data_IF_274790617031
#
_entry.id   IF_274790617031
#
_cell.length_a   1.000
_cell.length_b   1.000
_cell.length_c   1.000
_cell.angle_alpha   90.00
_cell.angle_beta   90.00
_cell.angle_gamma   90.00
#
_symmetry.space_group_name_H-M   'P 1'
#
loop_
_entity.id
_entity.type
_entity.pdbx_description
1 polymer ?
#
# COMPACT_ATOMS: atom_id res chain seq x y z
N UNK A 1 25.41 -103.89 15.43
CA UNK A 1 23.85 -104.19 15.10
C UNK A 1 23.44 -102.81 14.13
N UNK A 2 23.38 -102.79 13.22
CA UNK A 2 22.36 -102.32 12.41
C UNK A 2 22.05 -100.81 12.46
N UNK A 3 21.58 -99.41 11.66
CA UNK A 3 21.04 -99.62 10.39
C UNK A 3 21.45 -98.11 9.90
N UNK A 4 22.05 -98.60 8.21
CA UNK A 4 21.40 -97.40 7.14
C UNK A 4 20.41 -96.54 7.74
N UNK A 5 21.33 -94.96 7.09
CA UNK A 5 20.07 -94.01 6.25
C UNK A 5 20.94 -92.86 5.47
N UNK A 6 20.81 -93.90 4.02
CA UNK A 6 20.77 -92.91 2.93
C UNK A 6 20.34 -91.51 2.91
N UNK A 7 21.29 -90.64 2.99
CA UNK A 7 20.21 -89.26 3.14
C UNK A 7 20.41 -88.50 1.60
N UNK A 8 19.60 -88.36 0.66
CA UNK A 8 19.72 -87.67 -0.64
C UNK A 8 20.07 -86.45 -0.03
N UNK A 9 20.79 -86.25 -0.97
CA UNK A 9 21.42 -84.85 -1.53
C UNK A 9 20.47 -84.24 -2.12
N UNK A 10 19.24 -83.58 -2.25
CA UNK A 10 18.48 -82.93 -2.98
C UNK A 10 19.41 -81.40 -3.12
N UNK A 11 20.10 -81.13 -4.42
CA UNK A 11 20.35 -80.21 -4.86
C UNK A 11 18.83 -79.19 -5.08
N UNK A 12 18.81 -78.26 -4.61
CA UNK A 12 17.94 -77.01 -4.74
C UNK A 12 18.54 -76.14 -5.47
N UNK A 13 18.31 -76.01 -6.71
CA UNK A 13 18.87 -74.69 -7.00
C UNK A 13 17.74 -73.90 -7.06
N UNK A 14 17.92 -72.81 -6.56
CA UNK A 14 17.52 -71.68 -6.37
C UNK A 14 17.09 -71.00 -7.08
N UNK A 15 16.39 -70.27 -7.55
CA UNK A 15 16.00 -69.67 -9.24
C UNK A 15 16.05 -68.12 -8.26
N UNK A 16 17.45 -68.06 -8.28
CA UNK A 16 17.29 -65.87 -7.97
C UNK A 16 17.07 -65.27 -9.36
N UNK A 17 15.60 -65.22 -8.90
CA UNK A 17 14.94 -64.12 -9.64
C UNK A 17 15.57 -62.67 -9.18
N UNK A 18 16.73 -62.44 -9.71
CA UNK A 18 16.75 -61.08 -9.47
C UNK A 18 16.05 -60.01 -9.82
N UNK A 19 15.53 -59.43 -8.85
CA UNK A 19 14.39 -58.40 -9.21
C UNK A 19 15.42 -57.26 -9.28
N UNK A 20 15.56 -56.87 -11.27
CA UNK A 20 15.85 -55.26 -11.01
C UNK A 20 15.11 -54.49 -11.50
N UNK A 21 14.81 -53.97 -10.24
CA UNK A 21 14.37 -52.91 -9.89
C UNK A 21 15.08 -52.07 -10.59
N UNK A 22 14.85 -51.13 -12.17
CA UNK A 22 15.52 -50.13 -12.25
C UNK A 22 15.08 -49.10 -11.56
N UNK A 23 16.27 -48.16 -11.31
CA UNK A 23 15.26 -47.49 -10.23
C UNK A 23 14.59 -46.41 -11.41
N UNK A 24 13.45 -45.86 -10.99
CA UNK A 24 12.57 -45.27 -11.23
C UNK A 24 13.35 -43.80 -11.38
N UNK A 25 13.96 -43.26 -12.46
CA UNK A 25 13.95 -42.00 -12.27
C UNK A 25 13.76 -40.71 -11.67
N UNK A 26 14.26 -40.56 -10.42
CA UNK A 26 13.81 -39.33 -9.64
C UNK A 26 13.43 -38.36 -9.90
N UNK A 27 12.32 -37.97 -9.68
CA UNK A 27 11.57 -37.04 -10.22
C UNK A 27 12.44 -35.58 -10.55
N UNK A 28 12.74 -35.14 -12.02
CA UNK A 28 13.36 -33.80 -12.04
C UNK A 28 13.33 -32.75 -11.53
N UNK A 29 14.21 -31.96 -10.40
CA UNK A 29 13.41 -30.68 -9.81
C UNK A 29 13.08 -29.52 -11.16
N UNK A 30 12.65 -29.30 -10.85
CA UNK A 30 11.55 -28.18 -11.71
C UNK A 30 12.65 -26.93 -11.59
N UNK A 31 12.88 -26.43 -13.07
CA UNK A 31 14.36 -25.46 -13.31
C UNK A 31 13.46 -23.71 -12.74
N UNK A 32 14.65 -22.81 -12.52
CA UNK A 32 13.85 -21.54 -12.09
C UNK A 32 12.83 -20.83 -13.23
N UNK A 33 12.76 -21.61 -14.78
CA UNK A 33 12.41 -20.65 -15.29
C UNK A 33 10.84 -21.32 -15.42
N UNK A 34 11.05 -23.07 -15.36
CA UNK A 34 9.75 -23.97 -15.08
C UNK A 34 8.69 -23.30 -14.19
N UNK A 35 9.60 -23.35 -12.75
CA UNK A 35 8.89 -22.54 -11.46
C UNK A 35 8.03 -20.94 -11.87
N UNK A 36 9.11 -20.26 -12.15
CA UNK A 36 9.03 -18.81 -12.89
C UNK A 36 7.89 -18.97 -13.94
N UNK A 37 7.36 -19.90 -14.85
CA UNK A 37 6.63 -20.02 -15.78
C UNK A 37 5.07 -20.81 -15.53
N UNK A 38 5.35 -21.30 -14.58
CA UNK A 38 3.99 -22.16 -13.65
C UNK A 38 3.78 -21.06 -13.17
N UNK A 39 4.24 -19.94 -12.28
CA UNK A 39 3.87 -18.88 -11.48
C UNK A 39 2.85 -18.07 -12.62
N UNK A 40 3.61 -17.55 -13.65
CA UNK A 40 2.81 -16.94 -14.67
C UNK A 40 1.14 -17.71 -14.92
N UNK A 41 1.17 -18.67 -14.85
CA UNK A 41 0.19 -19.56 -15.43
C UNK A 41 -0.74 -19.16 -14.30
N UNK A 42 -0.56 -19.20 -13.36
CA UNK A 42 -1.27 -19.09 -11.69
C UNK A 42 -1.74 -17.71 -11.95
N UNK A 43 -0.87 -16.70 -12.43
CA UNK A 43 -1.41 -15.25 -12.40
C UNK A 43 -2.70 -14.75 -13.33
N UNK A 44 -2.40 -15.69 -14.49
CA UNK A 44 -3.08 -15.55 -15.43
C UNK A 44 -4.80 -16.10 -15.36
N UNK A 45 -4.82 -17.32 -14.24
CA UNK A 45 -5.86 -17.58 -13.95
C UNK A 45 -6.62 -17.22 -13.08
N UNK A 46 -5.83 -16.07 -12.22
CA UNK A 46 -6.15 -15.11 -11.60
C UNK A 46 -5.93 -16.52 -9.69
N UNK A 47 -5.00 -17.20 -9.86
CA UNK A 47 -5.03 -18.05 -8.79
C UNK A 47 -3.49 -17.24 -7.85
N UNK A 48 -3.96 -16.13 -7.50
CA UNK A 48 -2.78 -15.15 -6.96
C UNK A 48 -2.18 -15.89 -5.54
N UNK A 49 -2.60 -16.48 -5.05
CA UNK A 49 -1.87 -17.43 -4.37
C UNK A 49 -1.05 -18.62 -4.43
N UNK A 50 -1.61 -19.16 -5.36
CA UNK A 50 -0.66 -20.33 -5.59
C UNK A 50 0.47 -19.42 -6.68
N UNK A 51 0.59 -18.36 -7.37
CA UNK A 51 1.98 -17.76 -8.24
C UNK A 51 2.32 -17.48 -7.22
N UNK A 52 2.07 -16.79 -5.98
CA UNK A 52 2.40 -15.73 -4.87
C UNK A 52 3.95 -16.80 -4.49
N UNK A 53 3.07 -18.08 -3.96
CA UNK A 53 3.72 -19.50 -3.35
C UNK A 53 4.77 -19.72 -4.30
N UNK A 54 4.47 -20.14 -5.70
CA UNK A 54 5.54 -20.48 -6.58
C UNK A 54 6.59 -19.89 -7.00
N UNK A 55 6.41 -18.20 -7.09
CA UNK A 55 7.11 -17.55 -6.90
C UNK A 55 8.27 -17.32 -6.03
N UNK A 56 7.80 -17.57 -5.13
CA UNK A 56 8.78 -17.72 -3.55
C UNK A 56 9.29 -19.12 -3.67
N UNK A 57 9.22 -20.17 -4.51
CA UNK A 57 9.65 -21.31 -4.29
C UNK A 57 11.08 -21.46 -5.94
N UNK A 58 10.89 -20.55 -6.65
CA UNK A 58 11.57 -19.82 -7.88
C UNK A 58 13.37 -19.14 -6.80
N UNK A 59 12.81 -18.12 -5.63
CA UNK A 59 13.56 -17.61 -4.96
C UNK A 59 14.48 -18.21 -3.79
N UNK A 60 14.26 -19.33 -3.31
CA UNK A 60 13.75 -20.27 -2.43
C UNK A 60 15.22 -21.18 -2.97
N UNK A 61 15.12 -22.07 -3.89
CA UNK A 61 15.42 -23.33 -4.56
C UNK A 61 16.42 -22.93 -5.80
N UNK A 62 16.27 -22.14 -6.45
CA UNK A 62 17.84 -21.05 -7.30
C UNK A 62 17.41 -19.62 -7.37
N UNK A 63 18.03 -19.22 -5.52
CA UNK A 63 18.11 -17.75 -5.20
C UNK A 63 19.74 -17.13 -6.16
N UNK A 64 20.22 -17.48 -7.66
CA UNK A 64 21.20 -17.31 -8.21
C UNK A 64 21.04 -17.24 -9.05
N UNK A 65 19.37 -17.78 -9.48
CA UNK A 65 19.06 -17.36 -11.02
C UNK A 65 18.60 -16.11 -11.54
N UNK A 66 18.87 -15.83 -12.89
CA UNK A 66 18.18 -15.19 -13.10
C UNK A 66 17.01 -14.59 -12.93
N UNK A 67 16.13 -15.61 -12.44
CA UNK A 67 14.28 -15.43 -12.84
C UNK A 67 14.21 -15.22 -10.96
N UNK A 68 15.28 -15.46 -10.33
CA UNK A 68 14.74 -15.11 -8.50
C UNK A 68 14.51 -13.89 -8.89
N UNK A 69 15.39 -12.83 -9.00
CA UNK A 69 14.99 -11.34 -9.06
C UNK A 69 13.72 -11.01 -9.94
N UNK A 70 13.23 -11.20 -10.59
CA UNK A 70 12.03 -11.49 -11.22
C UNK A 70 10.95 -11.68 -10.83
N UNK A 71 10.69 -13.07 -9.99
CA UNK A 71 10.39 -13.93 -9.20
C UNK A 71 9.46 -13.25 -8.09
N UNK A 72 10.76 -12.00 -7.49
CA UNK A 72 11.05 -11.68 -6.18
C UNK A 72 9.15 -10.10 -6.41
N UNK A 73 9.76 -9.96 -7.41
CA UNK A 73 8.93 -8.34 -8.00
C UNK A 73 7.48 -9.32 -8.13
N UNK A 74 7.16 -10.07 -8.84
CA UNK A 74 5.71 -10.87 -9.05
C UNK A 74 5.61 -11.79 -8.57
N UNK A 75 5.85 -12.09 -7.25
CA UNK A 75 5.23 -12.55 -5.69
C UNK A 75 4.80 -11.24 -5.66
N UNK A 76 5.65 -10.54 -5.05
CA UNK A 76 5.14 -9.41 -4.34
C UNK A 76 3.66 -8.33 -5.24
N UNK A 77 3.94 -8.84 -6.84
CA UNK A 77 2.18 -8.60 -7.25
C UNK A 77 1.59 -9.41 -6.98
N UNK A 78 1.46 -10.70 -7.17
CA UNK A 78 0.29 -11.69 -6.16
C UNK A 78 0.17 -11.49 -5.09
N UNK A 79 0.89 -11.36 -4.64
CA UNK A 79 0.42 -10.59 -2.87
C UNK A 79 -0.80 -9.91 -3.04
N UNK A 80 -0.42 -8.66 -4.22
CA UNK A 80 -0.89 -7.54 -3.76
C UNK A 80 -2.43 -7.71 -4.36
N UNK A 81 -2.44 -8.65 -5.42
CA UNK A 81 -3.39 -8.96 -6.12
C UNK A 81 -4.78 -9.66 -5.42
N UNK A 82 -3.90 -10.89 -4.70
CA UNK A 82 -4.30 -11.68 -3.48
C UNK A 82 -5.14 -10.65 -2.51
N UNK A 83 -5.00 -9.48 -2.18
CA UNK A 83 -5.05 -8.33 -1.47
C UNK A 83 -4.22 -8.61 -0.10
N UNK A 84 -3.38 -9.24 -0.18
CA UNK A 84 -2.50 -10.10 0.79
C UNK A 84 -1.30 -8.20 0.91
N UNK A 85 -1.48 -7.55 1.22
CA UNK A 85 -0.84 -5.92 1.08
C UNK A 85 0.39 -6.27 1.58
N UNK A 86 -0.19 -6.49 3.38
CA UNK A 86 1.30 -6.62 4.32
C UNK A 86 2.67 -7.67 3.38
N UNK A 87 2.20 -8.64 3.32
CA UNK A 87 3.00 -9.93 2.38
C UNK A 87 3.58 -8.63 1.66
N UNK A 88 3.28 -8.46 0.65
CA UNK A 88 2.93 -7.35 -0.55
C UNK A 88 4.12 -6.50 0.17
N UNK A 89 3.76 -5.65 1.13
CA UNK A 89 5.14 -4.27 0.92
C UNK A 89 6.46 -4.92 1.79
N UNK A 90 6.30 -6.22 2.71
CA UNK A 90 7.52 -6.98 3.11
C UNK A 90 8.34 -7.39 2.02
N UNK A 91 7.73 -8.04 1.14
CA UNK A 91 8.45 -8.50 -0.36
C UNK A 91 9.01 -7.55 -0.92
N UNK A 92 8.75 -6.21 -1.68
CA UNK A 92 8.76 -4.94 -1.93
C UNK A 92 9.54 -4.05 -0.86
N UNK A 93 9.64 -4.35 0.27
CA UNK A 93 10.94 -3.91 1.39
C UNK A 93 12.15 -4.39 0.79
N UNK A 94 12.13 -5.67 0.79
CA UNK A 94 13.29 -6.74 0.53
C UNK A 94 14.04 -6.28 -0.96
N UNK A 95 12.91 -6.18 -1.87
CA UNK A 95 13.16 -6.05 -3.37
C UNK A 95 14.21 -4.33 -3.40
N UNK A 96 13.55 -3.68 -2.73
CA UNK A 96 14.09 -2.15 -2.86
C UNK A 96 15.40 -1.94 -2.30
N UNK A 97 15.24 -2.98 -0.85
CA UNK A 97 16.90 -3.20 -0.12
C UNK A 97 18.25 -3.55 -0.99
N UNK A 98 17.84 -4.57 -1.53
CA UNK A 98 18.23 -5.76 -2.28
C UNK A 98 18.73 -5.41 -3.48
N UNK A 99 18.11 -4.71 -4.33
CA UNK A 99 17.65 -4.34 -5.80
C UNK A 99 17.74 -2.83 -6.13
N UNK A 100 18.54 -2.07 -5.69
CA UNK A 100 18.15 -0.18 -6.16
C UNK A 100 18.68 -0.10 -7.02
N UNK A 101 18.97 -0.61 -7.75
CA UNK A 101 19.69 -0.70 -9.80
C UNK A 101 19.04 -1.73 -10.34
N UNK A 102 17.79 -1.97 -9.97
CA UNK A 102 16.68 -2.82 -10.99
C UNK A 102 16.37 -1.98 -11.63
N UNK A 103 15.60 -2.23 -13.08
CA UNK A 103 15.46 -1.29 -13.84
C UNK A 103 13.72 -1.51 -13.67
N UNK A 104 13.51 -2.34 -12.72
CA UNK A 104 11.86 -2.35 -12.33
C UNK A 104 12.05 -1.77 -10.94
N UNK A 105 12.81 -0.79 -10.52
CA UNK A 105 12.66 -0.26 -9.02
C UNK A 105 11.67 0.54 -9.20
N UNK A 106 11.14 1.01 -9.67
CA UNK A 106 10.47 2.37 -9.79
C UNK A 106 8.88 1.69 -9.38
N UNK A 107 8.93 0.60 -10.41
CA UNK A 107 7.51 0.32 -10.19
C UNK A 107 7.29 -0.79 -8.91
N UNK A 108 8.37 -1.16 -7.94
CA UNK A 108 8.35 -1.32 -7.06
C UNK A 108 8.08 -0.78 -5.94
N UNK A 109 8.80 0.64 -5.83
CA UNK A 109 8.37 1.84 -4.87
C UNK A 109 6.25 2.03 -5.52
N UNK A 110 6.19 2.00 -6.03
CA UNK A 110 4.60 2.43 -6.64
C UNK A 110 3.95 1.59 -6.23
N UNK A 111 4.45 0.04 -6.76
CA UNK A 111 3.25 -1.19 -6.16
C UNK A 111 2.80 -0.99 -4.67
N UNK A 112 4.34 -0.39 -3.92
CA UNK A 112 4.42 -0.70 -2.49
C UNK A 112 3.43 0.78 -1.94
N UNK A 113 3.34 1.51 -2.55
CA UNK A 113 2.25 2.42 -2.64
C UNK A 113 1.03 2.25 -2.58
N UNK A 114 0.94 2.08 -3.98
CA UNK A 114 -0.29 1.24 -4.17
C UNK A 114 -1.19 0.52 -2.84
N UNK A 115 -0.37 -0.63 -2.19
CA UNK A 115 -0.84 -1.57 -1.60
C UNK A 115 -0.84 -0.58 0.33
N UNK A 116 -0.32 0.58 0.12
CA UNK A 116 -1.15 1.52 1.48
C UNK A 116 -2.86 1.82 0.90
N UNK A 117 -2.16 2.92 -0.50
CA UNK A 117 -3.31 3.29 -1.22
C UNK A 117 -4.90 2.39 -1.14
N UNK A 118 -4.61 1.10 -1.65
CA UNK A 118 -6.09 0.44 -1.52
C UNK A 118 -6.72 0.21 -0.22
N UNK A 119 -5.84 0.12 0.91
CA UNK A 119 -6.23 -0.12 2.29
C UNK A 119 -6.87 1.69 3.08
N UNK A 120 -6.82 2.59 2.23
CA UNK A 120 -7.65 4.04 2.47
C UNK A 120 -8.52 3.71 2.96
N UNK A 121 -8.87 4.11 4.07
CA UNK A 121 -10.86 3.46 4.82
C UNK A 121 -11.11 5.67 4.74
N UNK A 122 -12.45 4.98 5.10
CA UNK A 122 -13.02 6.19 5.03
C UNK A 122 -12.44 7.19 6.29
N UNK A 123 -13.19 8.42 6.36
CA UNK A 123 -12.03 9.65 7.01
C UNK A 123 -12.71 9.35 8.70
N UNK A 124 -13.93 8.80 8.92
CA UNK A 124 -13.76 8.53 10.38
C UNK A 124 -13.24 7.17 10.77
N UNK A 125 -12.42 6.89 9.96
CA UNK A 125 -11.57 5.57 10.55
C UNK A 125 -9.98 5.97 10.64
N UNK A 126 -9.11 5.04 11.16
CA UNK A 126 -7.76 5.43 11.09
C UNK A 126 -7.12 5.92 10.39
N UNK A 127 -6.33 6.93 9.80
CA UNK A 127 -5.85 7.00 8.73
C UNK A 127 -4.31 6.86 8.70
N UNK A 128 -3.85 5.62 9.29
CA UNK A 128 -2.36 5.34 9.28
C UNK A 128 -2.41 5.10 8.10
N UNK A 129 -2.83 4.03 7.51
CA UNK A 129 -2.84 4.09 6.10
C UNK A 129 -2.77 4.93 4.95
N UNK A 130 -3.74 5.58 5.09
CA UNK A 130 -3.34 7.05 4.18
C UNK A 130 -2.68 7.74 4.21
N UNK A 131 -1.50 8.22 5.71
CA UNK A 131 -0.63 8.67 5.96
C UNK A 131 0.59 7.96 5.04
N UNK A 132 1.11 6.39 5.23
CA UNK A 132 1.70 5.63 4.56
C UNK A 132 1.57 5.35 3.26
N UNK A 133 0.29 5.83 2.95
CA UNK A 133 0.40 5.96 1.17
C UNK A 133 0.45 7.33 0.90
N UNK A 134 0.36 8.78 1.21
CA UNK A 134 0.81 9.66 0.44
C UNK A 134 2.42 10.08 0.96
N UNK A 135 3.16 9.53 1.83
CA UNK A 135 4.41 9.49 2.16
C UNK A 135 4.75 8.49 0.92
N UNK A 136 4.34 7.18 0.55
CA UNK A 136 4.81 6.28 -0.31
C UNK A 136 4.47 6.96 -1.48
N UNK A 137 3.66 7.23 -2.11
CA UNK A 137 3.33 8.18 -3.40
C UNK A 137 4.25 9.13 -3.48
N UNK A 138 4.81 10.15 -2.23
CA UNK A 138 5.67 11.14 -2.37
C UNK A 138 6.96 10.86 -2.82
N UNK A 139 7.41 9.40 -2.01
CA UNK A 139 8.64 9.29 -2.81
C UNK A 139 8.89 8.53 -4.13
N UNK A 140 7.80 7.91 -4.99
CA UNK A 140 7.67 7.75 -6.21
C UNK A 140 8.21 8.64 -7.12
N UNK A 141 7.09 10.11 -6.91
CA UNK A 141 6.94 11.35 -7.19
C UNK A 141 8.71 11.47 -7.12
N UNK A 142 9.29 11.61 -6.14
CA UNK A 142 10.76 12.30 -5.70
C UNK A 142 11.76 11.65 -6.63
N UNK A 143 11.38 10.41 -6.31
CA UNK A 143 12.59 9.60 -7.14
C UNK A 143 12.39 9.33 -8.43
N UNK A 144 11.24 9.45 -8.68
CA UNK A 144 11.19 8.68 -10.18
C UNK A 144 10.12 9.60 -11.23
N UNK A 145 10.24 10.99 -11.37
CA UNK A 145 9.57 11.82 -11.81
C UNK A 145 8.83 12.01 -13.11
N UNK A 146 9.43 11.65 -13.86
CA UNK A 146 9.72 11.39 -15.19
C UNK A 146 9.02 9.39 -15.97
N UNK A 147 8.56 8.86 -14.43
CA UNK A 147 7.76 7.57 -15.00
C UNK A 147 6.37 7.67 -14.81
N UNK A 148 5.57 7.01 -15.85
CA UNK A 148 3.93 7.16 -15.81
C UNK A 148 3.58 6.99 -14.24
N UNK A 149 4.53 5.90 -14.07
CA UNK A 149 4.09 5.68 -12.45
C UNK A 149 4.23 7.09 -11.26
N UNK A 150 4.87 7.92 -11.60
CA UNK A 150 4.89 9.37 -11.25
C UNK A 150 3.62 9.90 -11.56
N UNK A 151 3.23 10.12 -12.59
CA UNK A 151 2.01 9.94 -13.26
C UNK A 151 0.87 10.48 -12.08
N UNK A 152 0.54 8.70 -12.30
CA UNK A 152 -0.88 7.87 -11.63
C UNK A 152 -0.41 8.41 -9.86
N UNK A 153 1.03 8.51 -9.47
CA UNK A 153 1.11 8.65 -7.99
C UNK A 153 0.51 10.46 -7.91
N UNK A 154 0.76 10.97 -8.37
CA UNK A 154 0.56 12.46 -8.39
C UNK A 154 -1.35 12.73 -7.54
N UNK A 155 -2.13 11.76 -8.68
CA UNK A 155 -3.42 11.57 -8.64
C UNK A 155 -3.33 11.21 -7.71
N UNK A 156 -3.04 10.24 -7.01
CA UNK A 156 -3.30 9.73 -6.07
C UNK A 156 -2.95 10.18 -4.82
N UNK A 157 -2.21 11.03 -4.75
CA UNK A 157 -1.65 11.72 -3.45
C UNK A 157 -2.14 12.67 -3.45
N UNK A 158 -3.14 13.15 -4.57
CA UNK A 158 -4.05 14.57 -4.05
C UNK A 158 -5.01 14.06 -3.54
N UNK A 159 -6.08 13.03 -3.85
CA UNK A 159 -6.74 11.90 -3.22
C UNK A 159 -6.52 11.60 -1.66
N UNK A 160 -4.90 11.33 -1.47
CA UNK A 160 -4.69 11.08 0.02
C UNK A 160 -4.83 12.38 0.85
N UNK A 161 -3.99 13.57 -0.05
CA UNK A 161 -4.09 14.66 0.91
C UNK A 161 -5.72 14.96 1.51
N UNK A 162 -6.82 15.13 -0.10
CA UNK A 162 -8.23 15.31 0.73
C UNK A 162 -8.47 14.38 1.73
N UNK A 163 -8.43 13.49 1.62
CA UNK A 163 -8.86 12.60 2.85
C UNK A 163 -8.00 12.80 4.22
N UNK A 164 -6.77 12.95 4.56
CA UNK A 164 -6.01 13.54 5.63
C UNK A 164 -6.93 14.68 5.87
N UNK A 165 -7.26 15.93 4.56
CA UNK A 165 -7.56 17.32 5.31
C UNK A 165 -8.66 16.98 6.11
N UNK A 166 -9.72 15.92 5.35
CA UNK A 166 -11.32 15.70 5.57
C UNK A 166 -11.51 14.98 7.15
N UNK A 167 -10.33 14.08 7.75
CA UNK A 167 -10.30 13.67 8.57
C UNK A 167 -10.13 15.03 9.98
N UNK A 168 -9.03 16.08 9.43
CA UNK A 168 -9.00 17.39 10.06
C UNK A 168 -9.93 18.20 10.46
N UNK A 169 -10.52 18.50 9.41
CA UNK A 169 -12.06 18.53 9.45
C UNK A 169 -13.47 18.07 10.41
N UNK A 170 -13.13 16.98 10.08
CA UNK A 170 -14.25 15.88 10.84
C UNK A 170 -14.00 16.37 12.38
N UNK A 171 -12.45 16.35 12.86
CA UNK A 171 -12.09 16.29 13.98
C UNK A 171 -12.92 18.02 14.93
N UNK A 172 -11.59 18.48 13.78
CA UNK A 172 -12.61 20.19 14.13
C UNK A 172 -13.66 20.91 14.51
N UNK A 173 -14.25 20.25 13.33
CA UNK A 173 -16.32 20.30 13.31
C UNK A 173 -16.83 19.56 14.76
N UNK A 174 -16.04 17.95 15.50
CA UNK A 174 -16.12 17.68 16.54
C UNK A 174 -16.14 18.64 18.00
N UNK A 175 -14.85 18.93 17.49
CA UNK A 175 -14.67 20.10 18.95
C UNK A 175 -15.32 20.85 18.98
N UNK A 176 -15.71 21.78 17.40
CA UNK A 176 -16.59 23.21 17.41
C UNK A 176 -17.77 23.11 17.85
N UNK A 177 -18.55 21.82 17.84
CA UNK A 177 -19.71 21.58 18.36
C UNK A 177 -19.62 21.29 19.74
N UNK A 178 -18.51 20.90 20.45
CA UNK A 178 -18.16 20.91 21.92
C UNK A 178 -18.08 21.73 22.46
N UNK A 179 -18.10 23.28 21.98
CA UNK A 179 -17.58 24.88 22.61
C UNK A 179 -15.97 24.90 22.34
N UNK A 180 -15.24 23.69 22.18
CA UNK A 180 -13.99 23.49 22.12
C UNK A 180 -13.41 24.54 21.42
N UNK A 181 -13.85 25.30 21.34
CA UNK A 181 -12.84 27.00 20.25
C UNK A 181 -11.56 26.94 19.84
N UNK A 182 -10.48 26.42 20.45
CA UNK A 182 -9.26 26.29 20.50
C UNK A 182 -8.60 24.98 20.11
N UNK A 183 -9.06 23.85 20.45
CA UNK A 183 -9.42 22.51 19.66
C UNK A 183 -9.67 22.53 18.43
N UNK A 184 -10.69 23.31 18.19
CA UNK A 184 -11.29 23.20 16.43
C UNK A 184 -10.16 24.19 16.00
N UNK A 185 -9.89 25.43 16.55
CA UNK A 185 -9.01 26.31 15.81
C UNK A 185 -7.79 25.59 15.23
N UNK A 186 -7.00 24.89 15.74
CA UNK A 186 -5.79 24.09 15.69
C UNK A 186 -6.14 22.97 14.69
N UNK A 187 -7.27 22.28 14.43
CA UNK A 187 -7.28 21.66 13.32
C UNK A 187 -7.85 22.15 12.09
N UNK A 188 -8.19 23.08 12.36
CA UNK A 188 -8.40 24.09 10.83
C UNK A 188 -7.54 24.72 10.72
N UNK A 189 -6.68 25.24 11.66
CA UNK A 189 -4.86 25.67 10.90
C UNK A 189 -4.45 24.84 10.35
N UNK A 190 -4.30 23.50 10.57
CA UNK A 190 -3.50 22.51 9.95
C UNK A 190 -3.79 22.18 8.58
N UNK A 191 -5.72 22.11 8.32
CA UNK A 191 -5.84 22.24 7.31
C UNK A 191 -5.58 23.86 6.24
N UNK A 192 -5.56 24.54 6.45
CA UNK A 192 -5.18 25.68 6.29
C UNK A 192 -3.52 25.47 5.77
N UNK A 193 -2.89 25.12 6.60
CA UNK A 193 -0.95 25.08 6.53
C UNK A 193 -1.01 24.29 5.42
N UNK A 194 -1.48 22.93 5.74
CA UNK A 194 -0.95 21.82 4.91
C UNK A 194 -1.40 21.22 3.48
N UNK A 195 -2.71 21.64 3.72
CA UNK A 195 -3.89 21.09 2.95
C UNK A 195 -4.44 21.84 2.04
N UNK A 196 -3.65 23.15 1.57
CA UNK A 196 -4.59 24.46 0.37
C UNK A 196 -4.94 23.96 -0.50
N UNK A 197 -4.62 23.15 -1.29
CA UNK A 197 -4.86 21.93 -2.39
C UNK A 197 -5.72 21.47 -2.15
N UNK A 198 -6.51 21.44 -1.40
CA UNK A 198 -7.83 20.58 -1.00
C UNK A 198 -9.27 20.88 -0.85
N UNK A 199 -10.10 20.35 -1.56
CA UNK A 199 -11.59 20.69 -1.29
C UNK A 199 -12.24 21.18 0.18
N UNK A 200 -11.42 20.72 0.76
CA UNK A 200 -11.60 21.34 2.23
C UNK A 200 -10.85 22.84 2.92
N UNK A 201 -10.27 23.71 1.93
CA UNK A 201 -9.82 24.85 2.27
C UNK A 201 -10.75 25.86 2.82
N UNK A 202 -11.50 26.07 1.82
CA UNK A 202 -12.71 26.98 2.11
C UNK A 202 -13.33 26.90 3.12
N UNK A 203 -14.21 25.94 3.47
CA UNK A 203 -14.91 25.67 4.90
C UNK A 203 -13.70 25.84 6.04
N UNK A 204 -12.43 25.49 5.65
CA UNK A 204 -11.43 25.76 7.07
C UNK A 204 -10.94 27.43 7.34
N UNK A 205 -10.82 27.83 6.42
CA UNK A 205 -11.06 29.47 6.33
C UNK A 205 -12.14 29.72 7.15
N UNK A 206 -13.49 29.44 6.28
CA UNK A 206 -14.75 30.00 7.11
C UNK A 206 -14.68 29.90 8.23
N UNK A 207 -14.29 28.37 8.70
CA UNK A 207 -14.49 28.02 10.42
C UNK A 207 -13.76 28.65 11.67
N UNK A 208 -12.14 29.06 10.72
CA UNK A 208 -11.40 30.14 11.76
C UNK A 208 -11.81 31.40 11.89
N UNK A 209 -12.87 32.10 10.57
CA UNK A 209 -13.77 33.47 11.01
C UNK A 209 -14.76 33.34 11.58
N UNK A 210 -15.31 32.32 11.65
CA UNK A 210 -16.17 32.00 12.86
C UNK A 210 -15.80 32.02 14.52
N UNK A 211 -14.64 31.08 14.49
CA UNK A 211 -14.22 31.02 15.83
C UNK A 211 -13.80 32.12 16.35
N UNK A 212 -12.34 32.76 15.46
CA UNK A 212 -12.10 34.32 15.90
C UNK A 212 -12.63 35.13 16.03
N UNK A 213 -14.05 35.52 15.59
CA UNK A 213 -15.24 36.14 16.13
C UNK A 213 -15.68 35.89 17.00
N UNK A 214 -15.90 34.65 17.53
CA UNK A 214 -16.09 33.88 19.41
C UNK A 214 -15.30 34.84 20.14
N UNK A 215 -14.43 34.52 19.99
CA UNK A 215 -13.04 34.66 20.71
C UNK A 215 -12.85 36.55 20.55
N UNK A 216 -13.37 36.99 20.18
CA UNK A 216 -12.99 38.64 20.05
C UNK A 216 -11.77 38.45 19.67
N UNK A 217 -11.12 37.51 18.43
CA UNK A 217 -10.30 38.02 17.94
C UNK A 217 -10.75 38.59 16.76
N UNK A 218 -10.91 39.56 16.69
CA UNK A 218 -11.43 40.61 15.23
C UNK A 218 -10.42 40.87 14.13
N UNK A 219 -9.55 41.19 14.41
CA UNK A 219 -7.98 41.33 13.16
C UNK A 219 -7.96 39.88 12.79
N UNK A 220 -7.73 38.56 13.31
CA UNK A 220 -7.78 37.45 12.68
C UNK A 220 -8.56 36.79 12.24
N UNK A 221 -9.97 37.23 12.35
CA UNK A 221 -11.08 36.71 11.85
C UNK A 221 -11.11 37.62 10.53
N UNK A 222 -11.07 38.88 10.13
CA UNK A 222 -10.67 39.97 9.33
C UNK A 222 -9.84 39.39 8.07
N UNK A 223 -8.09 38.70 9.09
CA UNK A 223 -7.38 38.32 7.90
C UNK A 223 -7.86 37.09 7.34
N UNK A 224 -8.52 36.05 8.00
CA UNK A 224 -9.19 34.74 7.50
C UNK A 224 -9.80 35.20 6.21
N UNK A 225 -10.99 35.89 6.82
CA UNK A 225 -11.84 36.73 5.75
C UNK A 225 -11.30 37.16 4.18
N UNK A 226 -10.46 38.07 4.74
CA UNK A 226 -9.43 38.37 3.79
C UNK A 226 -9.09 37.32 2.52
N UNK A 227 -8.49 36.33 3.02
CA UNK A 227 -7.75 35.67 2.48
C UNK A 227 -8.64 34.51 2.19
N UNK A 228 -10.00 34.00 2.36
CA UNK A 228 -11.24 33.61 1.80
C UNK A 228 -11.40 33.84 0.69
N UNK A 229 -12.24 35.78 0.73
CA UNK A 229 -12.63 36.42 -0.40
C UNK A 229 -11.85 36.86 -1.49
N UNK A 230 -10.31 36.52 -1.29
CA UNK A 230 -9.20 36.96 -2.35
C UNK A 230 -8.82 35.52 -3.25
N UNK A 231 -8.94 34.73 -2.27
CA UNK A 231 -8.71 33.27 -3.55
C UNK A 231 -9.52 32.75 -3.86
N UNK A 232 -11.01 32.83 -3.36
CA UNK A 232 -12.02 32.49 -3.26
C UNK A 232 -13.20 32.97 -3.12
N UNK A 233 -13.73 33.73 -4.34
CA UNK A 233 -14.49 34.95 -4.68
C UNK A 233 -16.07 34.20 -4.55
N UNK A 234 -16.40 33.51 -5.31
CA UNK A 234 -17.35 32.66 -5.79
C UNK A 234 -17.84 31.83 -4.49
N UNK A 235 -17.14 31.69 -3.54
CA UNK A 235 -17.32 30.57 -2.58
C UNK A 235 -18.83 30.49 -1.93
N UNK A 236 -19.50 30.16 -1.24
CA UNK A 236 -20.67 29.91 -0.57
C UNK A 236 -19.69 30.14 0.87
N UNK A 237 -19.18 29.81 1.52
CA UNK A 237 -18.22 30.15 2.93
C UNK A 237 -17.44 31.60 2.93
N UNK A 238 -17.31 31.99 1.56
CA UNK A 238 -17.12 33.58 1.57
C UNK A 238 -17.86 34.53 1.85
N UNK A 239 -19.06 34.26 1.14
CA UNK A 239 -20.14 34.52 1.47
C UNK A 239 -20.55 34.59 3.07
N UNK A 240 -20.74 33.43 3.77
CA UNK A 240 -21.45 33.41 4.97
C UNK A 240 -20.21 34.21 5.77
N UNK A 241 -18.58 33.95 5.64
CA UNK A 241 -17.71 34.59 6.36
C UNK A 241 -18.04 36.45 6.35
N UNK A 242 -17.87 36.94 5.25
CA UNK A 242 -18.49 38.30 5.07
C UNK A 242 -19.67 38.57 5.98
N UNK A 243 -20.81 38.14 5.53
CA UNK A 243 -21.80 38.18 6.77
C UNK A 243 -21.46 38.37 8.20
N UNK A 244 -21.07 37.89 8.59
CA UNK A 244 -20.33 37.57 10.23
C UNK A 244 -19.62 38.62 10.32
N UNK A 245 -18.00 39.24 9.65
CA UNK A 245 -17.41 40.48 9.41
C UNK A 245 -18.25 41.75 10.10
N UNK A 246 -19.67 41.75 8.95
CA UNK A 246 -20.14 42.72 8.71
C UNK A 246 -20.99 43.24 9.70
N UNK A 247 -21.99 42.13 10.45
CA UNK A 247 -22.31 41.96 11.51
C UNK A 247 -21.76 42.36 12.51
N UNK A 248 -20.81 41.81 13.26
CA UNK A 248 -19.48 42.13 13.93
C UNK A 248 -18.90 43.43 14.21
N UNK A 249 -18.87 44.69 13.13
CA UNK A 249 -18.69 45.86 13.28
C UNK A 249 -19.55 46.51 13.01
N UNK A 250 -20.97 46.44 13.12
CA UNK A 250 -21.86 46.84 13.56
C UNK A 250 -22.08 47.26 15.21
N UNK A 251 -21.32 46.36 16.08
CA UNK A 251 -21.80 46.32 17.29
C UNK A 251 -20.46 46.87 18.22
#
# INVERSE_FOLDING_TARGET
>A
MKKYLLFCFFVSLGLIAGCSSTPEPEPKEPTAEELYTQAHTYLDKKEYKKAAETFEKVELEHPYSKWATKAKLMGAYAYYKDDKYDDAIISLDRFIKFHPGNKDIAYAYYLKALCYYDQIATVEKDQGNTEEAYKALQQVIFRFPDTDYAQDARLKLDLSKDHLAGKEMEIGRYYLSQNNYLSALNRFSTVVSDFQTTSHIEEALYRQVEIYTILGMHEQARNAAYVLGHNYPDSKWYKKAYNIIKDGAKN
#
